data_IF_767316618196
#
_entry.id   IF_767316618196
#
_cell.length_a   1.000
_cell.length_b   1.000
_cell.length_c   1.000
_cell.angle_alpha   90.00
_cell.angle_beta   90.00
_cell.angle_gamma   90.00
#
_symmetry.space_group_name_H-M   'P 1'
#
loop_
_entity.id
_entity.type
_entity.pdbx_description
1 polymer ?
#
# COMPACT_ATOMS: atom_id res chain seq x y z
N UNK A 1 -22.42 -6.69 40.92
CA UNK A 1 -21.97 -6.73 39.44
C UNK A 1 -20.95 -7.50 39.02
N UNK A 2 -21.98 -7.52 37.71
CA UNK A 2 -20.77 -9.03 36.87
C UNK A 2 -21.18 -8.43 35.53
N UNK A 3 -20.60 -7.88 34.71
CA UNK A 3 -20.00 -7.51 33.55
C UNK A 3 -20.04 -8.71 32.37
N UNK A 4 -21.66 -9.04 31.84
CA UNK A 4 -21.12 -9.91 30.89
C UNK A 4 -20.26 -9.44 29.63
N UNK A 5 -19.40 -9.78 29.55
CA UNK A 5 -18.45 -9.60 28.33
C UNK A 5 -18.92 -10.73 27.46
N UNK A 6 -19.09 -10.38 26.38
CA UNK A 6 -19.41 -10.91 25.18
C UNK A 6 -18.68 -11.90 24.87
N UNK A 7 -18.60 -13.33 24.87
CA UNK A 7 -17.02 -14.04 24.45
C UNK A 7 -17.40 -14.67 23.25
N UNK A 8 -16.04 -13.65 22.54
CA UNK A 8 -15.66 -13.94 21.43
C UNK A 8 -15.40 -15.50 20.96
N UNK A 9 -15.12 -16.28 21.46
CA UNK A 9 -14.91 -18.00 21.09
C UNK A 9 -16.17 -18.91 21.40
N UNK A 10 -17.76 -18.74 21.74
CA UNK A 10 -18.60 -19.22 22.06
C UNK A 10 -18.61 -20.14 20.77
N UNK A 11 -18.37 -21.31 20.02
CA UNK A 11 -19.25 -21.96 19.47
C UNK A 11 -20.32 -21.73 18.94
N UNK A 12 -20.36 -21.09 17.62
CA UNK A 12 -21.70 -20.87 16.93
C UNK A 12 -23.23 -22.18 17.86
N UNK A 13 -22.69 -23.58 17.71
CA UNK A 13 -23.65 -24.37 17.84
C UNK A 13 -24.10 -24.64 19.70
N UNK A 14 -23.69 -23.83 20.08
CA UNK A 14 -23.67 -23.74 21.80
C UNK A 14 -25.25 -22.81 21.94
N UNK A 15 -25.56 -22.13 20.86
CA UNK A 15 -27.14 -21.59 20.97
C UNK A 15 -28.43 -22.35 20.09
N UNK A 16 -29.21 -22.76 21.62
CA UNK A 16 -30.27 -23.47 21.40
C UNK A 16 -30.36 -25.00 20.79
N UNK A 17 -30.14 -26.20 21.30
CA UNK A 17 -30.45 -27.98 20.42
C UNK A 17 -32.05 -27.55 20.56
N UNK A 18 -32.85 -26.81 21.11
CA UNK A 18 -33.90 -27.51 21.60
C UNK A 18 -35.88 -26.37 21.61
N UNK A 19 -34.94 -25.49 20.17
CA UNK A 19 -36.48 -24.58 20.50
C UNK A 19 -36.83 -24.24 19.13
N UNK A 20 -36.24 -23.88 17.87
CA UNK A 20 -36.18 -23.36 16.53
C UNK A 20 -36.62 -24.64 15.51
N UNK A 21 -37.67 -25.05 15.28
CA UNK A 21 -37.88 -25.69 13.85
C UNK A 21 -37.39 -24.33 12.33
N UNK A 22 -36.33 -24.34 12.58
CA UNK A 22 -36.00 -23.39 11.17
C UNK A 22 -36.82 -23.75 10.46
N UNK A 23 -37.76 -23.58 9.65
CA UNK A 23 -37.83 -23.18 8.44
C UNK A 23 -37.17 -23.59 7.31
N UNK A 24 -37.53 -24.74 6.29
CA UNK A 24 -36.62 -25.76 5.59
C UNK A 24 -36.05 -23.74 4.66
N UNK A 25 -36.49 -23.08 4.40
CA UNK A 25 -36.06 -21.93 3.72
C UNK A 25 -35.03 -21.29 4.42
N UNK A 26 -35.27 -20.78 5.91
CA UNK A 26 -34.11 -19.81 6.52
C UNK A 26 -33.16 -20.62 7.10
N UNK A 27 -33.08 -22.59 6.97
CA UNK A 27 -32.06 -23.27 6.94
C UNK A 27 -31.14 -23.09 5.10
N UNK A 28 -31.88 -22.92 3.87
CA UNK A 28 -31.49 -23.42 3.10
C UNK A 28 -30.57 -21.43 2.76
N UNK A 29 -30.92 -20.91 3.30
CA UNK A 29 -30.90 -19.38 3.18
C UNK A 29 -29.46 -19.11 4.32
N UNK A 30 -29.23 -19.37 5.43
CA UNK A 30 -28.00 -19.93 6.29
C UNK A 30 -26.72 -20.68 5.41
N UNK A 31 -27.05 -21.75 4.69
CA UNK A 31 -26.03 -22.06 4.20
C UNK A 31 -26.16 -21.34 3.02
N UNK A 32 -26.81 -20.66 2.26
CA UNK A 32 -26.28 -19.63 0.85
C UNK A 32 -25.41 -18.70 1.93
N UNK A 33 -25.97 -17.77 2.63
CA UNK A 33 -24.70 -17.41 3.36
C UNK A 33 -23.50 -17.06 3.84
N UNK A 34 -23.75 -18.67 4.48
CA UNK A 34 -22.17 -19.05 4.56
C UNK A 34 -21.69 -19.09 3.61
N UNK A 35 -21.43 -19.73 2.46
CA UNK A 35 -21.06 -19.95 1.16
C UNK A 35 -20.24 -18.67 0.71
N UNK A 36 -21.22 -17.48 0.62
CA UNK A 36 -21.24 -16.53 0.10
C UNK A 36 -20.02 -15.81 1.42
N UNK A 37 -19.89 -15.85 2.11
CA UNK A 37 -19.23 -15.38 3.34
C UNK A 37 -17.85 -16.12 2.94
N UNK A 38 -17.89 -17.65 2.91
CA UNK A 38 -16.49 -17.86 2.56
C UNK A 38 -15.78 -17.57 1.47
N UNK A 39 -16.51 -17.75 0.47
CA UNK A 39 -16.49 -16.82 -0.91
C UNK A 39 -15.87 -15.47 -0.91
N UNK A 40 -16.44 -14.65 -0.82
CA UNK A 40 -16.17 -13.54 -0.07
C UNK A 40 -14.24 -13.06 0.53
N UNK A 41 -14.06 -14.29 1.53
CA UNK A 41 -13.32 -13.93 2.36
C UNK A 41 -11.79 -14.65 1.41
N UNK A 42 -12.50 -15.87 0.69
CA UNK A 42 -11.44 -16.20 -0.33
C UNK A 42 -11.14 -15.18 -1.22
N UNK A 43 -12.03 -14.44 -2.23
CA UNK A 43 -11.76 -13.58 -2.87
C UNK A 43 -10.80 -12.10 -2.58
N UNK A 44 -11.05 -12.02 -1.11
CA UNK A 44 -10.15 -11.36 -0.32
C UNK A 44 -8.52 -11.18 -0.42
N UNK A 45 -8.58 -13.11 -0.02
CA UNK A 45 -7.14 -13.34 0.38
C UNK A 45 -6.38 -13.70 -0.93
N UNK A 46 -7.45 -14.29 -2.20
CA UNK A 46 -6.65 -14.17 -3.34
C UNK A 46 -5.87 -12.64 -3.85
N UNK A 47 -7.06 -11.55 -3.73
CA UNK A 47 -6.73 -10.59 -4.92
C UNK A 47 -5.41 -9.88 -3.22
N UNK A 48 -5.19 -9.78 -2.21
CA UNK A 48 -3.82 -9.57 -1.57
C UNK A 48 -3.00 -10.32 -1.69
N UNK A 49 -2.77 -11.97 -2.03
CA UNK A 49 -2.07 -12.62 -2.55
C UNK A 49 -1.83 -12.06 -3.77
N UNK A 50 -2.26 -11.89 -4.79
CA UNK A 50 -2.12 -11.41 -6.17
C UNK A 50 -1.37 -9.63 -6.27
N UNK A 51 -2.05 -9.18 -5.84
CA UNK A 51 -1.05 -7.54 -5.53
C UNK A 51 0.19 -7.78 -4.87
N UNK A 52 0.24 -8.72 -3.81
CA UNK A 52 1.93 -9.06 -3.85
C UNK A 52 2.93 -9.53 -4.57
N UNK A 53 2.04 -10.77 -4.88
CA UNK A 53 2.81 -11.39 -6.29
C UNK A 53 3.06 -10.80 -6.97
N UNK A 54 2.53 -9.53 -7.39
CA UNK A 54 2.68 -8.19 -8.73
C UNK A 54 3.32 -7.45 -8.46
N UNK A 55 3.73 -6.59 -7.09
CA UNK A 55 4.55 -6.37 -6.17
C UNK A 55 5.77 -7.12 -6.21
N UNK A 56 6.16 -8.09 -5.88
CA UNK A 56 7.16 -9.18 -5.57
C UNK A 56 8.09 -9.27 -6.87
N UNK A 57 7.24 -9.32 -8.19
CA UNK A 57 8.25 -9.47 -9.31
C UNK A 57 7.98 -8.32 -9.63
N UNK A 58 7.82 -6.73 -10.04
CA UNK A 58 7.85 -6.13 -10.59
C UNK A 58 8.35 -5.22 -10.27
N UNK A 59 9.01 -5.04 -8.52
CA UNK A 59 9.29 -4.23 -7.60
C UNK A 59 11.03 -4.70 -7.64
N UNK A 60 11.90 -3.50 -8.12
CA UNK A 60 13.09 -3.87 -7.83
C UNK A 60 13.50 -2.63 -6.77
N UNK A 61 14.20 -3.31 -5.78
CA UNK A 61 15.06 -2.26 -5.43
C UNK A 61 16.21 -2.13 -5.87
N UNK A 62 16.75 -0.54 -5.92
CA UNK A 62 17.33 0.11 -6.32
C UNK A 62 18.41 0.12 -5.30
N UNK A 63 19.70 -0.23 -5.05
CA UNK A 63 20.41 0.43 -4.31
C UNK A 63 21.45 1.73 -4.56
N UNK A 64 21.06 2.40 -3.75
CA UNK A 64 21.59 4.00 -3.62
C UNK A 64 22.53 3.65 -2.42
N UNK A 65 24.11 4.65 -2.88
CA UNK A 65 24.39 5.06 -2.08
C UNK A 65 25.12 6.57 -1.96
N UNK A 66 25.29 6.70 -0.34
CA UNK A 66 25.35 8.42 0.20
C UNK A 66 27.14 8.93 -1.05
N UNK A 67 26.90 9.92 -1.45
CA UNK A 67 27.67 10.21 -2.57
C UNK A 67 27.51 10.07 -3.86
N UNK A 68 26.52 9.39 -3.90
CA UNK A 68 26.19 9.16 -5.63
C UNK A 68 25.15 10.30 -6.59
N UNK A 69 25.42 10.20 -7.84
CA UNK A 69 25.01 11.18 -8.82
C UNK A 69 23.66 10.96 -9.40
N UNK A 70 22.36 11.43 -8.72
CA UNK A 70 21.12 10.66 -9.18
C UNK A 70 20.58 11.71 -9.91
N UNK A 71 19.61 11.46 -10.27
CA UNK A 71 17.88 12.62 -11.58
C UNK A 71 17.01 12.40 -10.53
N UNK A 72 16.72 13.60 -10.25
CA UNK A 72 15.38 14.04 -9.68
C UNK A 72 14.16 14.09 -10.21
N UNK A 73 13.42 13.41 -10.65
CA UNK A 73 12.03 13.14 -11.81
C UNK A 73 11.24 14.51 -11.65
N UNK A 74 10.67 15.31 -12.42
CA UNK A 74 10.05 16.53 -12.60
C UNK A 74 8.55 16.30 -12.35
N UNK A 75 7.94 14.91 -12.67
CA UNK A 75 6.72 14.85 -12.44
C UNK A 75 5.84 15.73 -11.55
N UNK A 76 5.80 15.79 -10.74
CA UNK A 76 5.32 16.68 -9.63
C UNK A 76 5.86 18.02 -9.04
N UNK A 77 6.48 18.81 -10.12
CA UNK A 77 7.58 20.11 -9.88
C UNK A 77 6.16 20.90 -10.63
N UNK A 78 5.53 21.31 -10.20
CA UNK A 78 4.78 22.48 -10.86
C UNK A 78 5.23 23.75 -11.05
N UNK A 79 5.99 24.17 -10.52
CA UNK A 79 6.87 25.62 -10.25
C UNK A 79 8.22 25.77 -11.71
N UNK A 80 8.46 24.40 -12.37
CA UNK A 80 9.51 24.77 -13.18
C UNK A 80 8.84 25.39 -14.20
N UNK A 81 10.02 26.31 -14.83
CA UNK A 81 9.57 27.40 -16.03
C UNK A 81 9.36 26.51 -17.12
N UNK A 82 8.35 26.89 -18.32
CA UNK A 82 7.93 26.37 -19.38
C UNK A 82 7.08 25.37 -19.67
N UNK A 83 6.70 25.28 -21.41
CA UNK A 83 5.07 24.62 -21.73
C UNK A 83 5.56 22.91 -21.17
N UNK A 84 4.40 22.53 -20.84
CA UNK A 84 4.54 21.29 -20.11
C UNK A 84 4.67 20.14 -21.28
N UNK A 85 4.71 19.98 -22.46
CA UNK A 85 5.54 19.27 -23.28
C UNK A 85 6.70 19.38 -23.58
N UNK A 86 7.42 20.13 -23.27
CA UNK A 86 8.85 20.69 -23.21
C UNK A 86 9.93 20.66 -21.93
N UNK A 87 9.05 19.67 -20.85
CA UNK A 87 9.58 20.09 -19.28
C UNK A 87 10.48 18.63 -19.59
N UNK A 88 12.04 18.98 -19.14
CA UNK A 88 12.57 17.65 -19.06
C UNK A 88 11.57 16.37 -17.79
N UNK A 89 12.03 15.39 -18.38
CA UNK A 89 11.02 14.61 -17.06
C UNK A 89 12.24 14.38 -16.08
N UNK A 90 13.16 14.64 -15.88
CA UNK A 90 14.07 14.66 -14.85
C UNK A 90 15.28 15.97 -14.67
N UNK A 91 15.61 16.35 -13.92
CA UNK A 91 16.71 17.34 -13.29
C UNK A 91 17.89 16.93 -12.64
N UNK A 92 19.35 17.81 -13.30
CA UNK A 92 19.86 17.89 -12.29
C UNK A 92 20.62 16.66 -11.82
N UNK A 93 22.08 16.66 -11.66
CA UNK A 93 23.00 15.24 -11.19
C UNK A 93 23.33 16.07 -9.70
N UNK A 94 22.49 15.42 -8.94
CA UNK A 94 22.09 15.89 -7.26
C UNK A 94 23.10 14.68 -6.97
N UNK A 95 23.67 15.22 -5.88
CA UNK A 95 24.24 14.39 -4.53
C UNK A 95 23.27 13.61 -3.71
N UNK A 96 23.63 12.51 -3.54
CA UNK A 96 22.55 12.00 -2.22
C UNK A 96 23.43 12.24 -0.98
N UNK A 97 23.12 12.80 0.39
CA UNK A 97 23.50 13.36 1.13
C UNK A 97 23.20 12.21 2.28
N UNK A 98 22.10 11.49 2.52
CA UNK A 98 22.15 10.69 3.15
C UNK A 98 20.59 9.79 2.68
N UNK A 99 20.38 9.00 3.14
CA UNK A 99 19.38 7.73 3.23
C UNK A 99 18.49 7.37 4.29
N UNK A 100 17.26 7.98 4.07
CA UNK A 100 16.17 7.71 5.44
C UNK A 100 15.43 6.34 4.86
N UNK A 101 16.10 5.55 5.45
CA UNK A 101 15.76 3.90 5.27
C UNK A 101 15.65 3.33 4.04
N UNK A 102 14.85 2.37 3.33
CA UNK A 102 14.51 2.06 2.04
C UNK A 102 13.87 2.43 0.99
N UNK A 103 13.10 3.63 1.06
CA UNK A 103 12.20 4.04 0.66
C UNK A 103 11.91 5.43 0.16
N UNK A 104 13.30 6.10 1.13
CA UNK A 104 13.58 8.03 0.60
C UNK A 104 15.22 8.26 0.92
N UNK A 105 15.18 9.51 -0.31
CA UNK A 105 16.75 9.44 0.05
C UNK A 105 17.27 11.13 0.13
N UNK A 106 17.89 11.50 0.91
CA UNK A 106 18.02 13.41 1.02
C UNK A 106 19.19 13.57 -0.12
N UNK A 107 18.86 14.07 -0.99
CA UNK A 107 19.72 15.25 -2.08
C UNK A 107 19.81 16.36 -1.58
N UNK A 108 21.35 16.93 -2.29
CA UNK A 108 21.59 17.99 -2.45
C UNK A 108 20.61 18.81 -3.44
N UNK A 109 19.84 19.91 -3.31
CA UNK A 109 19.24 20.44 -4.07
C UNK A 109 19.96 22.27 -4.38
N UNK A 110 20.44 22.51 -5.46
CA UNK A 110 21.47 23.35 -5.82
C UNK A 110 20.66 24.47 -6.88
N UNK A 111 20.77 25.72 -6.89
CA UNK A 111 19.76 26.41 -7.91
C UNK A 111 18.52 26.74 -7.82
N UNK A 112 17.57 26.86 -8.40
CA UNK A 112 15.93 27.03 -8.28
C UNK A 112 15.40 26.19 -7.77
N UNK A 113 15.67 25.05 -6.80
CA UNK A 113 15.62 23.80 -5.97
C UNK A 113 15.74 24.22 -4.40
N UNK A 114 17.05 25.24 -4.57
CA UNK A 114 17.13 25.27 -2.82
C UNK A 114 16.43 25.12 -1.87
N UNK A 115 14.74 25.92 -2.63
CA UNK A 115 13.79 26.30 -1.38
C UNK A 115 13.10 25.23 -1.10
N UNK A 116 13.32 23.76 -1.99
CA UNK A 116 12.53 22.69 -2.45
C UNK A 116 12.51 21.68 -0.98
N UNK A 117 11.61 20.68 -0.73
CA UNK A 117 11.81 19.75 0.22
C UNK A 117 13.04 18.88 -0.29
N UNK A 118 13.96 18.74 0.28
CA UNK A 118 15.23 18.03 -0.70
C UNK A 118 14.96 16.89 -0.26
N UNK A 119 14.05 16.10 0.35
CA UNK A 119 13.91 14.31 0.68
C UNK A 119 13.11 13.70 -0.41
N UNK A 120 13.21 13.19 -1.14
CA UNK A 120 12.61 12.54 -2.24
C UNK A 120 12.39 10.86 -2.09
N UNK A 121 11.05 10.04 -2.19
CA UNK A 121 10.92 8.70 -2.49
C UNK A 121 11.81 8.52 -3.76
N UNK A 122 12.14 7.09 -3.53
CA UNK A 122 12.82 6.23 -4.10
C UNK A 122 12.85 6.44 -5.58
N UNK A 123 11.38 5.91 -5.44
CA UNK A 123 10.46 5.97 -7.11
C UNK A 123 10.54 7.20 -8.19
N UNK A 124 11.14 8.47 -7.55
CA UNK A 124 11.24 9.78 -7.84
C UNK A 124 12.71 9.88 -8.54
N UNK A 125 13.90 9.05 -7.93
CA UNK A 125 15.41 8.99 -8.18
C UNK A 125 15.16 7.88 -9.05
N UNK A 126 16.45 8.66 -10.36
CA UNK A 126 16.70 8.06 -11.56
C UNK A 126 19.03 7.79 -10.72
N UNK A 127 19.00 6.52 -11.12
CA UNK A 127 20.70 6.65 -10.92
C UNK A 127 21.30 6.97 -12.02
#
# INVERSE_FOLDING_TARGET
MLEKRWNSRLPEDTLRKDLIEIHPTASSFKMILDKVKHHAKQSMSDAFDYAKQKWDKNHKVRDFKVGDLVLVSTLNFNNIKGPKKLKYSYLGSFVIVALHGTNAVQVELGGELENKQPTFPVSFINP
#
